data_IF_385935404244
#
_entry.id   IF_385935404244
#
_cell.length_a   1.000
_cell.length_b   1.000
_cell.length_c   1.000
_cell.angle_alpha   90.00
_cell.angle_beta   90.00
_cell.angle_gamma   90.00
#
_symmetry.space_group_name_H-M   'P 1'
#
loop_
_entity.id
_entity.type
_entity.pdbx_description
1 polymer ?
#
# COMPACT_ATOMS: atom_id res chain seq x y z
N UNK A 1 26.94 7.24 -3.76
CA UNK A 1 26.96 6.97 -5.45
C UNK A 1 25.16 7.07 -5.23
N UNK A 2 24.84 8.12 -6.24
CA UNK A 2 23.40 8.37 -6.13
C UNK A 2 22.57 7.57 -7.38
N UNK A 3 22.21 6.43 -6.87
CA UNK A 3 21.56 5.56 -7.95
C UNK A 3 19.92 6.46 -8.20
N UNK A 4 19.60 6.68 -8.91
CA UNK A 4 18.63 7.54 -9.03
C UNK A 4 17.50 6.27 -9.65
N UNK A 5 16.54 6.46 -8.89
CA UNK A 5 15.90 5.58 -9.77
C UNK A 5 14.52 5.99 -9.60
N UNK A 6 13.76 5.61 -10.61
CA UNK A 6 12.34 6.58 -11.56
C UNK A 6 11.28 5.12 -10.36
N UNK A 7 10.36 5.50 -10.72
CA UNK A 7 9.07 4.99 -10.08
C UNK A 7 7.56 4.74 -11.37
N UNK A 8 6.67 4.03 -11.95
CA UNK A 8 5.82 4.13 -12.64
C UNK A 8 5.02 2.96 -11.60
N UNK A 9 3.98 3.77 -11.02
CA UNK A 9 2.62 2.69 -10.53
C UNK A 9 1.80 2.31 -11.59
N UNK A 10 1.27 1.22 -11.80
CA UNK A 10 0.08 0.59 -12.33
C UNK A 10 -1.09 0.53 -11.05
N UNK A 11 -2.04 1.09 -11.96
CA UNK A 11 -2.84 1.77 -11.24
C UNK A 11 -4.10 0.99 -11.32
N UNK A 12 -4.04 -0.46 -11.83
CA UNK A 12 -4.97 -1.27 -12.75
C UNK A 12 -5.24 -2.12 -11.54
N UNK A 13 -4.06 -2.56 -10.62
CA UNK A 13 -4.19 -3.91 -9.90
C UNK A 13 -3.69 -3.22 -8.13
N UNK A 14 -5.08 -3.85 -7.65
CA UNK A 14 -3.90 -3.44 -5.57
C UNK A 14 -4.32 -4.86 -4.74
N UNK A 15 -3.09 -4.66 -3.82
CA UNK A 15 -3.72 -5.46 -2.92
C UNK A 15 -3.98 -5.12 -1.68
N UNK A 16 -5.00 -5.49 -0.44
CA UNK A 16 -4.57 -5.10 0.60
C UNK A 16 -4.88 -6.16 1.73
N UNK A 17 -3.82 -5.85 2.49
CA UNK A 17 -3.61 -6.93 3.53
C UNK A 17 -4.74 -6.86 4.49
N UNK A 18 -5.58 -7.95 5.35
CA UNK A 18 -6.17 -8.09 6.42
C UNK A 18 -5.38 -7.47 7.70
N UNK A 19 -6.14 -6.67 8.03
CA UNK A 19 -5.55 -5.53 9.20
C UNK A 19 -5.00 -6.67 10.88
N UNK A 20 -4.38 -6.77 11.20
CA UNK A 20 -4.07 -8.08 12.65
C UNK A 20 -5.00 -7.47 13.46
N UNK A 21 -5.83 -6.13 13.65
CA UNK A 21 -6.48 -5.85 14.78
C UNK A 21 -8.12 -5.72 14.41
N UNK A 22 -8.85 -5.77 15.27
CA UNK A 22 -10.36 -5.92 15.27
C UNK A 22 -10.45 -4.19 15.19
N UNK A 23 -12.01 -3.84 14.38
CA UNK A 23 -11.95 -2.61 14.10
C UNK A 23 -11.91 -1.52 15.84
N UNK A 24 -12.99 -2.39 16.06
CA UNK A 24 -13.47 -2.36 17.53
C UNK A 24 -12.35 -1.93 18.73
N UNK A 25 -10.96 -2.79 18.32
CA UNK A 25 -10.05 -2.42 19.01
C UNK A 25 -9.29 -1.48 18.84
N UNK A 26 -8.85 -0.82 17.29
CA UNK A 26 -8.13 0.29 16.89
C UNK A 26 -9.31 1.41 17.35
N UNK A 27 -10.44 1.36 17.27
CA UNK A 27 -11.41 2.33 18.29
C UNK A 27 -10.86 2.50 19.63
N UNK A 28 -11.12 1.13 20.49
CA UNK A 28 -10.89 1.35 21.77
C UNK A 28 -9.14 2.26 21.87
N UNK A 29 -7.97 1.53 20.92
CA UNK A 29 -6.98 1.88 21.48
C UNK A 29 -6.88 3.58 20.49
N UNK A 30 -7.40 4.43 20.13
CA UNK A 30 -7.65 5.66 19.89
C UNK A 30 -6.56 5.82 18.49
N UNK A 31 -6.49 4.27 17.38
CA UNK A 31 -5.59 4.49 15.72
C UNK A 31 -6.52 4.24 14.92
N UNK A 32 -6.06 4.06 13.96
CA UNK A 32 -6.60 4.08 12.63
C UNK A 32 -7.11 2.69 12.16
N UNK A 33 -8.66 2.20 11.75
CA UNK A 33 -8.37 0.63 11.16
C UNK A 33 -8.05 0.63 9.86
N UNK A 34 -6.91 0.13 9.64
CA UNK A 34 -6.64 0.38 8.24
C UNK A 34 -5.31 -1.19 7.75
N UNK A 35 -5.78 -0.90 6.20
CA UNK A 35 -4.76 -2.27 5.59
C UNK A 35 -3.30 -1.76 5.28
N UNK A 36 -2.64 -2.46 5.04
CA UNK A 36 -1.27 -2.09 3.86
C UNK A 36 -1.63 -2.18 2.24
N UNK A 37 -1.40 -1.20 1.95
CA UNK A 37 -1.66 -1.08 0.07
C UNK A 37 -0.30 -1.12 -0.20
N UNK A 38 -0.49 -2.37 -1.42
CA UNK A 38 0.44 -2.60 -2.07
C UNK A 38 -0.16 -3.22 -3.65
N UNK A 39 0.81 -2.04 -4.55
CA UNK A 39 0.40 -1.86 -5.78
C UNK A 39 1.87 -2.38 -6.57
N UNK A 40 1.04 -2.58 -7.49
CA UNK A 40 2.00 -3.17 -9.10
C UNK A 40 2.94 -1.97 -9.25
N UNK A 41 4.53 -2.05 -9.24
CA UNK A 41 5.10 -0.73 -10.15
C UNK A 41 6.11 -1.04 -11.17
N UNK A 42 6.73 -0.15 -11.80
CA UNK A 42 7.79 -0.49 -12.55
C UNK A 42 9.28 0.39 -11.77
N UNK A 43 10.33 -0.25 -11.67
CA UNK A 43 11.38 -0.02 -11.13
C UNK A 43 12.31 0.62 -12.18
N UNK A 44 12.95 1.30 -12.89
CA UNK A 44 13.59 1.87 -13.75
C UNK A 44 14.82 2.35 -13.11
N UNK A 45 15.95 1.95 -13.47
CA UNK A 45 17.36 2.06 -13.35
C UNK A 45 17.71 3.28 -13.83
N UNK A 46 18.29 4.71 -13.86
CA UNK A 46 18.39 5.26 -14.77
C UNK A 46 20.03 4.99 -15.30
N UNK A 47 20.28 4.22 -14.57
CA UNK A 47 22.17 4.12 -15.06
C UNK A 47 22.06 2.52 -16.45
N UNK A 48 20.68 1.90 -16.59
CA UNK A 48 20.86 1.02 -16.77
C UNK A 48 19.68 0.89 -18.46
N UNK A 49 18.40 1.71 -18.01
CA UNK A 49 17.33 1.55 -19.04
C UNK A 49 16.16 0.50 -18.77
N UNK A 50 17.07 -0.13 -17.53
CA UNK A 50 16.46 -1.72 -17.29
C UNK A 50 15.28 -1.32 -16.34
N UNK A 51 14.16 -1.80 -16.41
CA UNK A 51 12.75 -1.39 -15.71
C UNK A 51 12.36 -3.17 -15.33
N UNK A 52 12.06 -3.31 -14.13
CA UNK A 52 11.71 -4.42 -13.38
C UNK A 52 10.30 -4.02 -12.52
N UNK A 53 9.09 -4.64 -12.98
CA UNK A 53 8.07 -4.83 -12.31
C UNK A 53 8.15 -5.26 -10.93
N UNK A 54 7.40 -4.99 -10.02
CA UNK A 54 7.33 -5.06 -8.62
C UNK A 54 6.61 -4.79 -8.10
N UNK A 55 5.84 -5.64 -6.79
CA UNK A 55 4.62 -4.94 -6.08
C UNK A 55 5.24 -3.75 -4.49
N UNK A 56 4.70 -2.93 -5.03
CA UNK A 56 5.80 -2.01 -3.71
C UNK A 56 4.52 -1.55 -2.69
N UNK A 57 4.72 -1.61 -0.89
CA UNK A 57 4.08 -1.32 0.07
C UNK A 57 3.84 0.39 -0.29
N UNK A 58 2.87 0.71 -0.57
CA UNK A 58 2.39 2.49 -0.91
C UNK A 58 2.49 3.23 0.57
N UNK A 59 1.69 2.46 1.68
CA UNK A 59 1.41 2.88 3.04
C UNK A 59 0.26 2.16 3.61
N UNK A 60 -0.56 2.60 4.74
CA UNK A 60 -1.42 2.24 5.51
C UNK A 60 -2.99 2.92 4.80
N UNK A 61 -3.91 2.19 3.99
CA UNK A 61 -5.36 3.29 3.57
C UNK A 61 -6.79 2.61 4.65
N UNK A 62 -7.20 3.81 5.63
CA UNK A 62 -8.28 3.53 6.32
C UNK A 62 -9.53 2.72 5.62
N UNK A 63 -9.78 1.77 6.21
CA UNK A 63 -10.75 0.60 6.17
C UNK A 63 -11.97 1.10 6.37
N UNK A 64 -13.43 1.04 5.82
CA UNK A 64 -14.35 1.65 6.29
C UNK A 64 -15.31 0.12 6.48
N UNK A 65 -16.10 -0.23 7.41
CA UNK A 65 -16.65 -1.42 7.19
C UNK A 65 -18.13 -1.15 6.58
N UNK A 66 -18.65 -1.57 5.48
CA UNK A 66 -19.68 -1.28 4.90
C UNK A 66 -21.16 -1.87 5.75
N UNK A 67 -20.86 -2.47 7.04
CA UNK A 67 -22.23 -2.95 7.56
C UNK A 67 -22.66 -2.63 8.62
N UNK A 68 -22.23 -1.84 9.72
CA UNK A 68 -21.91 -1.37 10.94
C UNK A 68 -23.21 -0.02 10.89
N UNK A 69 -24.33 -0.63 11.27
CA UNK A 69 -25.00 0.99 11.84
C UNK A 69 -24.57 1.72 13.11
N UNK A 70 -24.49 2.88 12.69
CA UNK A 70 -23.92 3.82 13.82
C UNK A 70 -25.44 4.16 14.98
#
# INVERSE_FOLDING_TARGET
TDQEIEFQLFGESYQLVEPLIKERDAVYESITYSSELYVPAGLIWRTGRNMQEQTVLLGNIPLMNPWEPL
#
